data_IF_426899475789
#
_entry.id   IF_426899475789
#
_cell.length_a   1.000
_cell.length_b   1.000
_cell.length_c   1.000
_cell.angle_alpha   90.00
_cell.angle_beta   90.00
_cell.angle_gamma   90.00
#
_symmetry.space_group_name_H-M   'P 1'
#
loop_
_entity.id
_entity.type
_entity.pdbx_description
1 polymer ?
#
# COMPACT_ATOMS: atom_id res chain seq x y z
N UNK A 1 12.61 17.88 -8.77
CA UNK A 1 14.68 17.83 -9.21
C UNK A 1 14.31 18.11 -10.53
N UNK A 2 15.79 18.87 -10.96
CA UNK A 2 16.05 19.80 -12.16
C UNK A 2 17.18 19.00 -12.37
N UNK A 3 16.53 18.46 -13.87
CA UNK A 3 17.55 17.70 -14.69
C UNK A 3 18.60 17.94 -15.49
N UNK A 4 19.47 18.06 -15.86
CA UNK A 4 20.63 19.14 -16.60
C UNK A 4 20.62 18.12 -17.99
N UNK A 5 20.97 18.48 -19.24
CA UNK A 5 21.70 17.88 -20.54
C UNK A 5 20.91 16.86 -20.62
N UNK A 6 19.62 16.47 -20.43
CA UNK A 6 18.79 14.91 -21.02
C UNK A 6 19.05 15.13 -22.24
N UNK A 7 18.79 15.44 -23.29
CA UNK A 7 18.53 15.20 -24.67
C UNK A 7 19.35 16.04 -25.63
N UNK A 8 19.48 17.22 -24.99
CA UNK A 8 20.50 18.23 -25.63
C UNK A 8 21.50 18.96 -24.64
N UNK A 9 22.28 19.66 -24.93
CA UNK A 9 23.74 20.07 -24.06
C UNK A 9 22.93 21.74 -23.78
N UNK A 10 22.54 22.05 -22.52
CA UNK A 10 21.54 23.13 -21.78
C UNK A 10 20.84 23.05 -21.76
N UNK A 11 19.46 22.05 -22.04
CA UNK A 11 18.53 22.02 -21.73
C UNK A 11 18.73 21.71 -19.88
N UNK A 12 17.13 21.67 -19.89
CA UNK A 12 16.63 21.43 -18.11
C UNK A 12 15.41 21.24 -18.14
N UNK A 13 15.26 20.32 -18.03
CA UNK A 13 14.20 19.39 -17.05
C UNK A 13 13.53 19.38 -15.68
N UNK A 14 12.14 19.69 -15.46
CA UNK A 14 11.53 19.70 -13.88
C UNK A 14 11.44 18.07 -14.29
N UNK A 15 11.84 17.01 -13.39
CA UNK A 15 11.38 15.92 -12.49
C UNK A 15 10.10 15.61 -11.81
N UNK A 16 9.09 16.27 -12.03
CA UNK A 16 7.87 15.60 -11.37
C UNK A 16 7.74 14.37 -10.62
N UNK A 17 8.34 13.23 -11.07
CA UNK A 17 8.41 12.36 -10.18
C UNK A 17 6.90 11.24 -10.40
N UNK A 18 5.85 11.88 -11.75
CA UNK A 18 5.17 11.15 -12.09
C UNK A 18 5.28 10.25 -13.32
N UNK A 19 4.58 9.29 -13.14
CA UNK A 19 4.70 8.09 -14.72
C UNK A 19 3.26 8.38 -15.29
N UNK A 20 3.45 9.02 -16.34
CA UNK A 20 2.63 8.93 -17.48
C UNK A 20 2.41 8.12 -18.81
N UNK A 21 1.22 7.81 -19.14
CA UNK A 21 1.25 7.35 -20.25
C UNK A 21 0.69 8.09 -21.44
N UNK A 22 1.25 7.61 -22.73
CA UNK A 22 0.76 8.83 -23.49
C UNK A 22 -0.20 8.08 -24.21
N UNK A 23 -1.31 8.68 -24.38
CA UNK A 23 -2.38 8.13 -24.88
C UNK A 23 -3.17 8.54 -26.21
N UNK A 24 -1.64 9.13 -27.04
CA UNK A 24 -2.03 9.99 -28.45
C UNK A 24 -2.76 11.38 -28.54
N UNK A 25 -2.70 11.92 -29.40
CA UNK A 25 -2.77 13.09 -29.81
C UNK A 25 -2.56 14.22 -28.49
N UNK A 26 -1.00 14.23 -28.71
CA UNK A 26 -0.64 14.87 -27.32
C UNK A 26 -1.22 14.89 -26.03
N UNK A 27 -1.91 13.81 -25.25
CA UNK A 27 -2.20 13.93 -24.03
C UNK A 27 -1.54 12.59 -23.44
N UNK A 28 -1.41 12.87 -22.08
CA UNK A 28 -0.74 12.55 -21.48
C UNK A 28 -1.78 11.62 -20.31
N UNK A 29 -1.92 10.57 -19.97
CA UNK A 29 -2.72 10.23 -18.90
C UNK A 29 -1.49 9.96 -17.76
N UNK A 30 -1.94 10.38 -16.45
CA UNK A 30 -1.51 9.92 -15.18
C UNK A 30 -1.59 8.75 -14.79
N UNK A 31 -0.37 7.75 -14.39
CA UNK A 31 -0.42 6.34 -13.93
C UNK A 31 -0.27 6.61 -12.63
N UNK A 32 1.15 6.87 -12.18
CA UNK A 32 0.96 6.62 -10.82
C UNK A 32 2.33 8.00 -10.52
N UNK A 33 2.82 8.04 -9.59
CA UNK A 33 4.02 8.73 -9.03
C UNK A 33 5.37 7.60 -8.96
N UNK A 34 6.71 8.07 -9.62
CA UNK A 34 7.65 7.34 -9.38
C UNK A 34 8.00 6.82 -7.60
N UNK A 35 7.95 5.75 -7.18
CA UNK A 35 8.01 5.41 -5.89
C UNK A 35 7.05 5.39 -4.41
N UNK A 36 5.78 5.35 -5.28
CA UNK A 36 4.19 5.12 -4.99
C UNK A 36 3.76 3.49 -5.71
N UNK A 37 4.86 3.16 -6.35
CA UNK A 37 4.91 1.68 -6.34
C UNK A 37 5.89 0.04 -5.69
N UNK A 38 5.23 -0.77 -5.36
CA UNK A 38 5.95 -1.27 -4.62
C UNK A 38 6.65 -3.01 -5.50
N UNK A 39 7.08 -3.80 -5.22
CA UNK A 39 7.65 -4.79 -6.44
C UNK A 39 7.54 -5.60 -5.32
N UNK A 40 6.31 -7.05 -5.67
CA UNK A 40 6.09 -7.89 -4.89
C UNK A 40 5.71 -9.49 -5.72
N UNK A 41 6.30 -10.54 -5.43
CA UNK A 41 6.44 -11.29 -6.00
C UNK A 41 6.93 -11.28 -7.55
N UNK A 42 7.62 -10.52 -7.92
CA UNK A 42 8.34 -10.32 -8.83
C UNK A 42 7.63 -9.12 -9.91
N UNK A 43 6.22 -8.44 -9.86
CA UNK A 43 5.22 -8.21 -10.10
C UNK A 43 5.75 -6.34 -9.21
N UNK A 44 5.33 -5.09 -10.17
CA UNK A 44 5.31 -4.15 -9.90
C UNK A 44 3.47 -3.87 -9.79
N UNK A 45 3.52 -3.17 -8.43
CA UNK A 45 2.32 -3.05 -7.70
C UNK A 45 2.09 -1.49 -7.93
N UNK A 46 1.03 -0.79 -8.60
CA UNK A 46 0.86 0.46 -8.36
C UNK A 46 -0.14 0.76 -6.63
N UNK A 47 0.51 1.55 -6.04
CA UNK A 47 -0.12 2.02 -4.63
C UNK A 47 -1.48 2.55 -5.12
N UNK A 48 -2.05 3.71 -5.99
CA UNK A 48 -3.08 4.56 -6.58
C UNK A 48 -4.07 3.28 -6.66
N UNK A 49 -3.31 2.33 -7.59
CA UNK A 49 -4.68 1.01 -8.04
C UNK A 49 -5.48 0.54 -7.16
N UNK A 50 -4.66 0.10 -6.37
CA UNK A 50 -4.82 -0.75 -5.00
C UNK A 50 -5.69 0.38 -3.91
N UNK A 51 -5.26 1.66 -3.79
CA UNK A 51 -6.19 2.42 -3.01
C UNK A 51 -7.76 2.75 -4.08
N UNK A 52 -7.89 2.94 -4.71
CA UNK A 52 -8.76 3.18 -5.41
C UNK A 52 -10.02 1.73 -5.67
N UNK A 53 -9.45 0.65 -5.86
CA UNK A 53 -9.98 -0.55 -5.39
C UNK A 53 -10.64 -0.85 -4.08
N UNK A 54 -9.67 -0.69 -2.94
CA UNK A 54 -9.92 -0.53 -1.65
C UNK A 54 -11.04 0.33 -1.08
N UNK A 55 -10.98 1.64 -1.50
CA UNK A 55 -12.28 2.39 -1.22
C UNK A 55 -13.37 2.15 -2.01
N UNK A 56 -13.69 1.19 -3.21
CA UNK A 56 -14.64 0.59 -3.60
C UNK A 56 -15.75 -0.27 -2.69
N UNK A 57 -14.96 -0.40 -1.33
CA UNK A 57 -15.66 -1.42 -0.28
C UNK A 57 -16.27 -0.73 0.28
N UNK A 58 -17.62 -1.01 0.69
CA UNK A 58 -18.61 -0.21 0.79
C UNK A 58 -18.65 0.70 2.43
N UNK A 59 -17.66 -0.58 3.25
CA UNK A 59 -17.26 0.17 4.74
C UNK A 59 -16.12 0.85 4.83
N UNK A 60 -15.21 1.27 4.21
CA UNK A 60 -13.88 1.65 4.19
C UNK A 60 -13.90 3.73 3.49
N UNK A 61 -13.58 4.41 4.46
CA UNK A 61 -13.43 5.46 3.51
C UNK A 61 -12.37 6.02 3.25
N UNK A 62 -11.57 5.47 3.37
CA UNK A 62 -9.74 5.77 3.02
C UNK A 62 -9.04 4.46 3.22
N UNK A 63 -8.00 4.54 2.59
CA UNK A 63 -7.00 3.63 2.11
C UNK A 63 -5.96 4.53 1.88
N UNK A 64 -4.64 3.38 2.64
CA UNK A 64 -2.90 4.55 1.46
C UNK A 64 -2.37 3.48 1.45
N UNK A 65 -1.89 2.65 0.73
CA UNK A 65 -0.98 1.65 0.38
C UNK A 65 0.47 2.28 -0.07
N UNK A 66 1.08 1.06 0.83
CA UNK A 66 2.85 1.24 0.71
C UNK A 66 3.49 -0.35 0.99
N UNK A 67 4.79 -0.29 0.29
CA UNK A 67 5.10 -1.37 0.25
C UNK A 67 5.64 -1.79 1.81
N UNK A 68 5.67 -2.53 2.72
CA UNK A 68 6.65 -3.08 3.32
C UNK A 68 7.85 -4.34 2.89
N UNK A 69 9.00 -4.61 3.74
CA UNK A 69 9.63 -5.76 3.63
C UNK A 69 9.57 -6.67 4.98
N UNK A 70 9.48 -7.91 4.39
CA UNK A 70 9.33 -9.13 5.19
C UNK A 70 10.43 -9.85 5.29
N UNK A 71 10.75 -10.38 6.46
CA UNK A 71 12.30 -11.08 6.62
C UNK A 71 12.25 -12.00 5.86
N UNK A 72 13.42 -12.41 5.24
CA UNK A 72 13.31 -13.60 4.50
C UNK A 72 13.01 -13.29 3.30
N UNK A 73 12.09 -12.55 2.59
CA UNK A 73 11.42 -12.50 1.33
C UNK A 73 12.17 -11.68 0.44
N UNK A 74 11.90 -12.04 -0.88
CA UNK A 74 12.66 -10.44 -1.54
C UNK A 74 10.95 -9.66 -2.35
N UNK A 75 11.43 -8.21 -2.12
CA UNK A 75 10.94 -7.31 -2.69
C UNK A 75 9.75 -7.03 -1.53
N UNK A 76 8.96 -6.21 -1.65
CA UNK A 76 8.40 -5.75 -0.57
C UNK A 76 6.85 -5.99 -0.39
N UNK A 77 6.01 -6.61 0.35
CA UNK A 77 4.55 -7.00 0.21
C UNK A 77 3.82 -5.49 0.71
N UNK A 78 2.50 -5.51 -0.11
CA UNK A 78 1.62 -4.57 -0.18
C UNK A 78 1.17 -4.43 1.70
N UNK A 79 1.26 -3.09 2.01
CA UNK A 79 0.37 -2.51 3.62
C UNK A 79 -0.54 -1.73 3.33
N UNK A 80 -1.69 -1.78 3.72
CA UNK A 80 -2.53 -0.52 3.79
C UNK A 80 -3.30 -0.09 5.11
N UNK A 81 -3.09 0.97 5.22
CA UNK A 81 -4.04 1.60 6.64
C UNK A 81 -5.33 2.27 5.66
N UNK A 82 -5.87 2.09 6.73
CA UNK A 82 -7.29 2.02 6.56
C UNK A 82 -8.44 2.76 7.62
N UNK A 83 -9.03 3.48 6.91
CA UNK A 83 -9.98 3.90 7.84
C UNK A 83 -11.54 3.56 7.43
N UNK A 84 -11.97 3.21 8.40
CA UNK A 84 -13.56 3.01 8.13
C UNK A 84 -14.72 3.96 7.99
N UNK A 85 -15.66 4.17 7.33
CA UNK A 85 -16.70 4.89 7.04
C UNK A 85 -17.43 5.31 8.78
N UNK A 86 -17.86 6.46 9.24
CA UNK A 86 -17.94 6.69 10.75
C UNK A 86 -19.38 5.91 10.90
N UNK A 87 -19.63 5.20 11.81
CA UNK A 87 -19.54 4.05 12.70
C UNK A 87 -19.97 2.96 11.77
N UNK A 88 -19.07 2.77 11.34
CA UNK A 88 -19.05 1.37 10.12
C UNK A 88 -18.57 0.52 10.99
N UNK A 89 -18.31 -1.14 10.71
CA UNK A 89 -17.26 -2.13 11.08
C UNK A 89 -17.08 -2.14 10.08
N UNK A 90 -15.62 -3.34 9.56
CA UNK A 90 -14.83 -3.58 8.82
C UNK A 90 -15.31 -5.24 8.96
N UNK A 91 -15.88 -6.22 8.05
CA UNK A 91 -16.11 -7.41 7.76
C UNK A 91 -14.62 -7.92 7.09
N UNK A 92 -13.79 -7.87 8.09
CA UNK A 92 -12.18 -8.57 7.33
C UNK A 92 -12.35 -9.92 6.52
N UNK A 93 -13.24 -11.16 6.99
CA UNK A 93 -13.35 -11.83 5.62
C UNK A 93 -13.95 -11.64 4.13
N UNK A 94 -14.89 -10.79 4.15
CA UNK A 94 -15.48 -10.30 2.85
C UNK A 94 -14.81 -9.14 2.43
N UNK A 95 -14.33 -8.05 3.59
CA UNK A 95 -13.02 -7.41 2.73
C UNK A 95 -11.87 -8.44 1.54
N UNK A 96 -11.38 -8.70 1.90
CA UNK A 96 -10.88 -9.80 1.36
C UNK A 96 -11.19 -10.92 0.30
N UNK A 97 -12.51 -11.37 0.45
CA UNK A 97 -12.73 -12.02 -0.98
C UNK A 97 -13.23 -10.82 -1.60
N UNK A 98 -13.83 -9.40 -1.42
CA UNK A 98 -14.25 -8.67 -2.20
C UNK A 98 -12.81 -8.36 -3.05
N UNK A 99 -11.42 -8.12 -2.05
CA UNK A 99 -10.49 -7.49 -3.00
C UNK A 99 -9.76 -8.83 -4.25
N UNK A 100 -10.00 -10.31 -3.55
CA UNK A 100 -9.74 -11.33 -4.73
C UNK A 100 -10.65 -11.20 -5.85
N UNK A 101 -11.59 -10.33 -5.86
CA UNK A 101 -12.42 -10.40 -7.12
C UNK A 101 -11.78 -9.42 -8.30
N UNK A 102 -11.52 -8.40 -7.46
CA UNK A 102 -10.98 -6.90 -8.55
C UNK A 102 -9.56 -7.10 -8.16
N UNK A 103 -8.39 -7.71 -7.84
CA UNK A 103 -7.26 -7.37 -8.34
C UNK A 103 -6.42 -9.36 -8.36
N UNK A 104 -4.77 -8.95 -8.72
CA UNK A 104 -4.56 -10.40 -8.41
C UNK A 104 -4.31 -10.23 -6.99
N UNK A 105 -3.93 -11.68 -6.69
CA UNK A 105 -3.47 -11.89 -5.31
C UNK A 105 -1.75 -11.12 -5.07
N UNK A 106 -1.41 -10.70 -5.78
CA UNK A 106 -0.15 -10.02 -5.14
C UNK A 106 -0.22 -8.63 -5.35
N UNK A 107 -1.00 -8.76 -5.58
CA UNK A 107 -1.51 -7.02 -5.31
C UNK A 107 -2.42 -6.55 -4.27
N UNK A 108 -3.43 -8.20 -3.59
CA UNK A 108 -3.69 -7.48 -2.60
C UNK A 108 -2.28 -7.15 -1.46
N UNK A 109 -3.50 -6.57 -0.44
CA UNK A 109 -1.89 -6.30 0.59
C UNK A 109 -2.28 -6.70 1.80
N UNK A 110 -0.85 -7.36 2.10
CA UNK A 110 -0.81 -8.86 2.56
C UNK A 110 -1.14 -8.32 4.79
N UNK A 111 -1.12 -6.87 4.51
CA UNK A 111 -0.88 -6.55 6.09
C UNK A 111 -2.06 -5.35 6.02
N UNK A 112 -2.95 -5.05 7.04
CA UNK A 112 -3.78 -4.37 7.15
C UNK A 112 -3.71 -3.16 8.62
N UNK A 113 -3.42 -1.78 8.47
CA UNK A 113 -3.56 -0.84 9.94
C UNK A 113 -4.67 0.07 9.91
N UNK A 114 -5.72 -0.45 11.01
CA UNK A 114 -6.75 -0.16 10.61
C UNK A 114 -6.40 1.29 11.96
N UNK A 115 -6.69 2.66 11.18
CA UNK A 115 -6.49 4.14 12.07
C UNK A 115 -7.82 4.46 12.49
N UNK A 116 -8.28 5.61 13.31
CA UNK A 116 -9.46 6.36 13.17
C UNK A 116 -9.47 7.42 12.38
N UNK A 117 -7.80 8.06 12.30
CA UNK A 117 -7.89 8.71 11.00
C UNK A 117 -6.86 8.87 10.05
N UNK A 118 -6.94 8.91 9.20
CA UNK A 118 -5.38 9.35 8.06
C UNK A 118 -4.54 10.73 8.58
N UNK A 119 -3.24 10.85 8.66
CA UNK A 119 -2.66 12.08 9.09
C UNK A 119 -2.21 11.69 7.50
N UNK A 120 -3.13 13.56 7.32
CA UNK A 120 -2.43 14.30 6.46
C UNK A 120 -1.44 15.39 6.18
N UNK A 121 -0.75 15.93 5.50
CA UNK A 121 0.30 16.96 5.49
C UNK A 121 -0.73 18.42 5.25
N UNK A 122 -0.31 19.54 5.38
CA UNK A 122 -1.18 20.60 5.23
C UNK A 122 -1.85 20.70 4.01
N UNK A 123 -0.92 19.89 2.51
CA UNK A 123 -1.67 19.88 1.43
C UNK A 123 -2.49 18.69 1.25
N UNK A 124 -3.00 18.14 2.17
CA UNK A 124 -4.00 17.15 2.39
C UNK A 124 -3.42 15.45 1.38
N UNK A 125 -2.19 15.61 1.63
CA UNK A 125 -1.23 14.31 1.13
C UNK A 125 -0.88 13.50 2.40
N UNK A 126 -1.16 12.26 1.87
CA UNK A 126 -1.18 10.98 3.64
C UNK A 126 0.75 10.85 3.73
N UNK A 127 0.56 10.87 4.81
CA UNK A 127 2.05 10.65 5.39
C UNK A 127 2.73 9.37 5.29
N UNK A 128 3.00 9.06 3.89
CA UNK A 128 3.13 7.80 3.89
C UNK A 128 4.84 7.40 4.53
N UNK A 129 5.35 8.33 4.41
CA UNK A 129 6.91 7.72 5.12
C UNK A 129 6.82 7.44 6.58
N UNK A 130 5.81 8.13 7.32
CA UNK A 130 5.84 7.77 8.63
C UNK A 130 5.43 6.01 8.75
N UNK A 131 4.22 6.11 8.13
CA UNK A 131 3.68 4.56 7.81
C UNK A 131 4.78 3.43 7.28
N UNK A 132 5.74 3.70 6.42
CA UNK A 132 6.34 2.84 5.96
C UNK A 132 7.53 2.82 6.79
N UNK A 133 7.96 3.76 7.98
CA UNK A 133 8.76 3.31 8.87
C UNK A 133 8.26 2.58 10.25
N UNK A 134 6.98 2.70 10.31
CA UNK A 134 6.78 1.98 11.13
C UNK A 134 5.71 0.51 11.07
N UNK A 135 6.23 0.67 9.57
CA UNK A 135 5.34 -0.63 8.85
C UNK A 135 4.38 -1.77 10.06
N UNK A 136 4.29 -2.97 9.84
CA UNK A 136 3.94 -3.37 11.06
C UNK A 136 4.38 -4.37 11.86
N UNK A 137 5.10 -3.32 12.69
CA UNK A 137 5.85 -3.49 14.05
C UNK A 137 4.36 -3.01 15.01
N UNK A 138 4.24 -4.20 15.64
CA UNK A 138 3.06 -4.09 16.83
C UNK A 138 3.65 -2.95 17.80
N UNK A 139 4.36 -2.60 18.23
CA UNK A 139 5.56 -1.69 18.73
C UNK A 139 5.60 -0.32 18.72
N UNK A 140 5.61 -0.16 17.56
CA UNK A 140 5.21 1.10 16.72
C UNK A 140 4.27 2.42 16.30
N UNK A 141 3.07 1.07 16.44
CA UNK A 141 1.94 1.28 15.84
C UNK A 141 0.46 2.38 16.98
N UNK A 142 1.66 2.70 17.92
CA UNK A 142 0.83 3.33 19.21
C UNK A 142 -0.82 3.05 19.48
N UNK A 143 -0.80 1.41 19.29
CA UNK A 143 -1.78 0.65 19.90
C UNK A 143 -3.39 0.52 18.35
N UNK A 144 -2.70 0.93 17.55
CA UNK A 144 -3.76 0.92 16.33
C UNK A 144 -3.68 -0.92 15.80
N UNK A 145 -5.20 -1.49 16.00
CA UNK A 145 -4.86 -2.70 15.24
C UNK A 145 -4.08 -3.04 14.17
N UNK A 146 -3.42 -4.14 13.95
CA UNK A 146 -2.68 -4.51 12.91
C UNK A 146 -3.58 -6.03 12.62
N UNK A 147 -3.90 -6.42 11.08
CA UNK A 147 -4.18 -7.54 10.68
C UNK A 147 -3.59 -8.06 9.38
N UNK A 148 -3.48 -9.23 9.62
CA UNK A 148 -2.43 -10.15 8.38
C UNK A 148 -3.38 -11.25 7.49
N UNK A 149 -3.41 -10.92 6.53
CA UNK A 149 -3.52 -12.39 5.67
C UNK A 149 -2.12 -13.06 5.44
N UNK A 150 -2.49 -14.56 6.29
CA UNK A 150 -1.15 -15.69 6.43
C UNK A 150 -1.88 -16.48 5.47
N UNK A 151 -0.47 -17.10 4.97
CA UNK A 151 -0.69 -18.12 3.41
C UNK A 151 -1.94 -18.97 3.72
N UNK A 152 -2.64 -19.71 3.26
CA UNK A 152 -3.47 -20.55 3.27
C UNK A 152 -4.90 -20.44 4.04
N UNK A 153 -5.15 -18.79 4.68
CA UNK A 153 -5.80 -18.55 5.11
C UNK A 153 -7.24 -17.67 3.99
N UNK A 154 -8.28 -17.64 4.51
CA UNK A 154 -9.52 -16.76 3.51
C UNK A 154 -10.20 -15.67 4.39
N UNK A 155 -9.53 -15.07 5.29
CA UNK A 155 -9.52 -13.98 5.98
C UNK A 155 -8.15 -13.08 6.50
N UNK A 156 -8.33 -11.75 6.46
CA UNK A 156 -7.24 -11.17 7.68
C UNK A 156 -7.77 -11.54 9.31
N UNK A 157 -6.72 -11.86 9.85
CA UNK A 157 -6.92 -11.96 11.51
C UNK A 157 -6.17 -10.91 12.12
N UNK A 158 -6.18 -10.95 13.23
CA UNK A 158 -5.41 -10.13 14.06
C UNK A 158 -3.87 -10.26 14.25
N UNK A 159 -2.71 -9.11 13.99
CA UNK A 159 -1.46 -9.48 14.14
C UNK A 159 -1.39 -9.56 15.52
N UNK A 160 -1.03 -10.40 16.08
CA UNK A 160 -0.59 -10.67 17.59
C UNK A 160 0.77 -10.84 17.76
N UNK A 161 1.17 -10.46 19.16
CA UNK A 161 2.78 -10.46 18.70
C UNK A 161 3.38 -12.13 18.47
N UNK A 162 2.78 -12.77 19.07
CA UNK A 162 3.11 -14.36 18.26
C UNK A 162 3.16 -14.76 16.78
N UNK A 163 2.14 -14.20 16.58
CA UNK A 163 2.07 -14.39 14.36
C UNK A 163 3.74 -13.27 14.26
N UNK A 164 3.30 -12.04 14.79
CA UNK A 164 4.81 -10.76 14.46
C UNK A 164 6.07 -11.33 14.81
N UNK A 165 6.01 -12.38 15.95
CA UNK A 165 7.44 -13.38 16.32
C UNK A 165 7.70 -14.22 14.85
N UNK A 166 6.61 -15.25 14.74
CA UNK A 166 6.59 -16.13 13.85
C UNK A 166 6.77 -15.75 12.44
N UNK A 167 6.51 -14.63 11.62
CA UNK A 167 6.94 -13.97 10.34
C UNK A 167 8.53 -13.21 11.13
N UNK A 168 8.49 -12.53 11.54
CA UNK A 168 10.42 -12.66 11.98
C UNK A 168 11.48 -13.73 12.07
N UNK A 169 10.93 -15.15 12.05
CA UNK A 169 11.41 -16.01 12.41
C UNK A 169 11.41 -16.78 11.05
N UNK A 170 10.94 -15.89 9.82
CA UNK A 170 10.30 -17.01 8.90
C UNK A 170 9.19 -18.19 8.81
N UNK A 171 8.58 -18.14 9.74
CA UNK A 171 7.94 -19.15 9.71
C UNK A 171 7.14 -19.48 8.72
N UNK A 172 6.38 -18.23 7.65
CA UNK A 172 5.20 -18.36 7.15
C UNK A 172 5.78 -18.17 5.58
N UNK A 173 5.74 -18.72 4.46
CA UNK A 173 5.58 -18.70 3.29
C UNK A 173 4.89 -17.57 2.58
N UNK A 174 4.86 -16.04 2.54
CA UNK A 174 4.16 -15.42 1.71
C UNK A 174 4.00 -15.37 0.30
#
# INVERSE_FOLDING_TARGET
CIMHNVFEKGDRYFNTGDLVRDIGFRHAQFVDRLGDTFRWKGENVSTTEVENLMCSYHSLAEAVVYGVEIPNTNGRAGMAAITPHEGMEIDYAHLLEHLRKEMPSYAIPVFLRQQQKMETTGTFKYQKNNLKKESFDTNATHGEPLFVWLPNTDHYQLLTAEIWQNIQKGAYRF
#
